data_IF_279423483550
#
_entry.id   IF_279423483550
#
_cell.length_a   1.000
_cell.length_b   1.000
_cell.length_c   1.000
_cell.angle_alpha   90.00
_cell.angle_beta   90.00
_cell.angle_gamma   90.00
#
_symmetry.space_group_name_H-M   'P 1'
#
loop_
_entity.id
_entity.type
_entity.pdbx_description
1 polymer ?
#
# COMPACT_ATOMS: atom_id res chain seq x y z
N UNK A 1 28.24 -30.22 -0.12
CA UNK A 1 27.41 -29.40 -0.87
C UNK A 1 26.98 -28.37 -2.06
N UNK A 2 26.45 -29.60 -2.96
CA UNK A 2 27.08 -29.11 -4.39
C UNK A 2 26.56 -27.76 -4.84
N UNK A 3 27.23 -27.12 -5.50
CA UNK A 3 26.81 -25.92 -6.56
C UNK A 3 25.73 -25.65 -7.48
N UNK A 4 25.55 -27.24 -8.01
CA UNK A 4 24.42 -27.69 -9.31
C UNK A 4 23.11 -27.08 -8.36
N UNK A 5 22.54 -28.07 -7.03
CA UNK A 5 20.86 -27.87 -7.07
C UNK A 5 20.79 -26.31 -6.41
N UNK A 6 21.83 -25.38 -6.19
CA UNK A 6 21.56 -24.10 -5.89
C UNK A 6 21.05 -23.56 -7.49
N UNK A 7 21.56 -24.24 -8.33
CA UNK A 7 20.93 -23.71 -9.80
C UNK A 7 20.48 -23.74 -10.04
N UNK A 8 19.59 -25.02 -9.56
CA UNK A 8 18.60 -25.15 -10.49
C UNK A 8 16.93 -24.71 -9.84
N UNK A 9 17.42 -24.38 -8.24
CA UNK A 9 15.85 -23.57 -7.51
C UNK A 9 16.50 -21.81 -8.08
N UNK A 10 17.70 -21.44 -8.13
CA UNK A 10 17.92 -20.39 -8.57
C UNK A 10 17.31 -20.02 -9.75
N UNK A 11 16.88 -21.00 -10.70
CA UNK A 11 16.71 -20.52 -12.31
C UNK A 11 15.17 -19.88 -12.14
N UNK A 12 14.26 -20.63 -11.77
CA UNK A 12 12.88 -19.35 -11.75
C UNK A 12 12.77 -17.89 -11.13
N UNK A 13 13.24 -18.52 -10.04
CA UNK A 13 13.74 -16.61 -9.83
C UNK A 13 14.76 -15.87 -10.17
N UNK A 14 15.64 -16.73 -10.84
CA UNK A 14 16.52 -15.37 -11.69
C UNK A 14 16.13 -15.36 -12.61
N UNK A 15 15.20 -16.09 -13.75
CA UNK A 15 14.09 -15.52 -14.88
C UNK A 15 13.15 -14.45 -13.83
N UNK A 16 12.72 -14.60 -13.01
CA UNK A 16 11.58 -13.61 -12.40
C UNK A 16 12.07 -12.40 -12.06
N UNK A 17 13.60 -12.49 -11.26
CA UNK A 17 14.73 -11.26 -11.04
C UNK A 17 14.72 -10.66 -11.83
N UNK A 18 15.16 -11.47 -13.20
CA UNK A 18 15.71 -10.45 -14.51
C UNK A 18 14.72 -9.90 -14.92
N UNK A 19 13.63 -10.58 -15.27
CA UNK A 19 13.08 -10.27 -16.47
C UNK A 19 11.63 -9.29 -15.40
N UNK A 20 11.55 -9.08 -14.03
CA UNK A 20 10.68 -8.44 -13.25
C UNK A 20 11.23 -7.34 -12.64
N UNK A 21 12.64 -7.94 -11.83
CA UNK A 21 13.28 -6.72 -11.07
C UNK A 21 14.22 -6.01 -11.74
N UNK A 22 15.15 -6.89 -12.46
CA UNK A 22 16.53 -6.40 -12.82
C UNK A 22 16.62 -6.55 -14.65
N UNK A 23 16.03 -5.33 -15.26
CA UNK A 23 16.38 -6.04 -17.10
C UNK A 23 18.00 -6.27 -17.41
N UNK A 24 18.40 -6.88 -18.17
CA UNK A 24 19.82 -7.32 -18.25
C UNK A 24 20.60 -6.07 -19.09
N UNK A 25 19.66 -4.78 -19.06
CA UNK A 25 20.68 -3.35 -18.92
C UNK A 25 21.05 -3.02 -17.67
N UNK A 26 20.48 -2.93 -17.38
CA UNK A 26 20.66 -2.47 -14.99
C UNK A 26 21.64 -3.69 -14.96
N UNK A 27 21.72 -4.97 -15.48
CA UNK A 27 22.30 -6.07 -14.19
C UNK A 27 23.48 -5.94 -15.12
N UNK A 28 24.24 -5.55 -16.08
CA UNK A 28 25.19 -4.94 -16.82
C UNK A 28 25.83 -3.95 -16.16
N UNK A 29 25.19 -2.70 -15.71
CA UNK A 29 25.51 -1.52 -15.29
C UNK A 29 26.03 -1.97 -13.87
N UNK A 30 25.31 -2.46 -13.18
CA UNK A 30 24.92 -2.84 -11.21
C UNK A 30 26.17 -3.77 -11.49
N UNK A 31 26.77 -4.78 -12.41
CA UNK A 31 27.66 -6.05 -11.99
C UNK A 31 28.94 -6.01 -12.45
N UNK A 32 28.50 -5.53 -14.08
CA UNK A 32 30.16 -5.54 -14.96
C UNK A 32 30.72 -4.18 -14.51
N UNK A 33 29.88 -3.31 -14.90
CA UNK A 33 30.21 -2.04 -14.73
C UNK A 33 30.57 -1.29 -13.51
N UNK A 34 30.17 -1.76 -12.22
CA UNK A 34 30.18 -1.46 -10.70
C UNK A 34 29.56 -0.40 -10.78
N UNK A 35 28.69 0.46 -11.38
CA UNK A 35 28.16 1.89 -11.16
C UNK A 35 27.14 1.82 -10.50
N UNK A 36 26.88 1.59 -9.23
CA UNK A 36 25.72 0.64 -8.16
C UNK A 36 24.79 2.24 -8.07
N UNK A 37 25.55 3.77 -8.98
CA UNK A 37 24.96 4.45 -8.59
C UNK A 37 24.25 5.16 -9.39
N UNK A 38 23.31 4.10 -10.93
CA UNK A 38 23.08 4.83 -11.99
C UNK A 38 21.41 4.46 -12.00
N UNK A 39 21.42 6.33 -11.96
CA UNK A 39 20.02 6.80 -11.53
C UNK A 39 18.92 6.32 -12.30
N UNK A 40 19.09 5.66 -13.20
CA UNK A 40 17.77 5.41 -13.94
C UNK A 40 17.29 3.47 -13.56
N UNK A 41 18.88 2.64 -13.74
CA UNK A 41 18.39 1.95 -13.42
C UNK A 41 17.77 1.56 -11.61
N UNK A 42 18.43 2.21 -10.67
CA UNK A 42 17.98 2.63 -9.23
C UNK A 42 16.31 2.51 -9.00
N UNK A 43 16.43 3.82 -9.93
CA UNK A 43 15.00 4.08 -9.87
C UNK A 43 14.05 2.98 -10.40
N UNK A 44 14.38 2.38 -11.28
CA UNK A 44 13.62 1.19 -11.66
C UNK A 44 13.59 -0.04 -10.66
N UNK A 45 14.36 -0.22 -10.15
CA UNK A 45 14.51 -1.45 -8.82
C UNK A 45 13.41 -0.72 -7.78
N UNK A 46 14.08 0.58 -7.31
CA UNK A 46 13.16 0.88 -6.20
C UNK A 46 11.72 0.36 -6.59
N UNK A 47 11.01 1.32 -7.55
CA UNK A 47 10.13 1.51 -8.02
C UNK A 47 9.13 -0.36 -7.99
N UNK A 48 10.03 -0.97 -8.86
CA UNK A 48 9.59 -2.44 -8.58
C UNK A 48 9.46 -3.03 -7.14
N UNK A 49 10.44 -2.83 -6.15
CA UNK A 49 10.23 -3.19 -5.01
C UNK A 49 9.70 -2.82 -4.16
N UNK A 50 9.12 -1.45 -4.13
CA UNK A 50 8.15 -0.49 -3.32
C UNK A 50 6.48 -1.23 -4.33
N UNK A 51 6.80 -1.59 -5.30
CA UNK A 51 5.13 -2.36 -5.91
C UNK A 51 4.90 -3.74 -5.06
N UNK A 52 5.97 -4.44 -5.36
CA UNK A 52 6.09 -5.55 -4.58
C UNK A 52 5.25 -5.52 -3.11
N UNK A 53 6.09 -4.48 -2.38
CA UNK A 53 5.92 -4.18 -1.08
C UNK A 53 4.80 -4.05 -0.44
N UNK A 54 4.15 -2.77 -1.38
CA UNK A 54 2.91 -3.06 -1.44
C UNK A 54 1.70 -3.98 -1.27
N UNK A 55 1.33 -4.88 -2.31
CA UNK A 55 0.90 -5.80 -2.61
C UNK A 55 0.75 -6.70 -1.59
N UNK A 56 2.18 -7.31 -1.14
CA UNK A 56 2.57 -7.81 0.47
C UNK A 56 2.06 -7.55 1.81
N UNK A 57 2.30 -5.80 1.80
CA UNK A 57 2.01 -5.38 2.72
C UNK A 57 0.72 -5.10 3.21
N UNK A 58 -0.13 -4.95 1.89
CA UNK A 58 -1.77 -4.87 2.32
C UNK A 58 -2.52 -6.12 2.63
N UNK A 59 -1.92 -7.47 2.16
CA UNK A 59 -2.65 -8.74 1.90
C UNK A 59 -1.76 -8.59 4.14
N UNK A 60 -0.68 -8.67 4.11
CA UNK A 60 -0.16 -8.82 5.76
C UNK A 60 -0.49 -7.79 6.68
N UNK A 61 -1.19 -6.55 6.27
CA UNK A 61 -1.61 -5.22 7.46
C UNK A 61 -3.10 -6.17 7.82
N UNK A 62 -3.89 -6.64 6.98
CA UNK A 62 -5.13 -7.15 6.71
C UNK A 62 -5.07 -8.11 7.98
N UNK A 63 -3.81 -9.40 7.85
CA UNK A 63 -4.30 -10.63 8.62
C UNK A 63 -3.93 -10.54 10.11
N UNK A 64 -3.63 -9.78 10.74
CA UNK A 64 -3.45 -9.42 12.22
C UNK A 64 -4.40 -8.67 13.00
N UNK A 65 -5.56 -7.63 11.76
CA UNK A 65 -6.63 -7.07 12.56
C UNK A 65 -7.37 -8.15 12.12
N UNK A 66 -7.85 -9.41 11.48
CA UNK A 66 -8.58 -10.26 11.69
C UNK A 66 -8.13 -11.61 12.12
N UNK A 67 -7.22 -11.38 12.46
CA UNK A 67 -6.96 -12.53 13.50
C UNK A 67 -7.13 -12.08 14.89
N UNK A 68 -6.99 -10.85 15.02
CA UNK A 68 -7.49 -10.15 16.72
C UNK A 68 -9.35 -10.43 16.91
N UNK A 69 -9.76 -10.00 15.50
CA UNK A 69 -11.19 -9.60 15.64
C UNK A 69 -11.77 -10.71 15.98
N UNK A 70 -11.30 -11.90 14.84
CA UNK A 70 -11.88 -13.56 15.39
C UNK A 70 -11.93 -13.87 16.82
N UNK A 71 -10.12 -13.78 17.51
CA UNK A 71 -10.31 -14.13 18.37
C UNK A 71 -11.15 -13.20 19.54
N UNK A 72 -11.17 -12.49 19.69
CA UNK A 72 -12.27 -10.84 20.53
C UNK A 72 -13.27 -11.60 20.49
N UNK A 73 -13.81 -12.43 18.95
CA UNK A 73 -14.88 -12.69 18.83
C UNK A 73 -16.46 -10.73 18.74
N UNK A 74 -15.75 -10.01 18.87
CA UNK A 74 -16.28 -8.71 18.72
C UNK A 74 -15.88 -7.49 17.92
N UNK A 75 -16.45 -6.74 17.37
CA UNK A 75 -15.80 -6.26 16.41
C UNK A 75 -15.62 -4.22 17.08
N UNK A 76 -15.65 -4.07 17.95
CA UNK A 76 -15.85 -3.24 18.87
C UNK A 76 -14.59 -2.49 18.53
N UNK A 77 -14.82 -0.88 18.17
CA UNK A 77 -14.01 -0.29 18.02
C UNK A 77 -13.48 0.41 16.51
N UNK A 78 -14.18 -0.80 15.68
CA UNK A 78 -14.06 -0.38 14.21
C UNK A 78 -15.43 0.08 13.59
N UNK A 79 -15.18 1.26 12.70
CA UNK A 79 -16.44 2.13 12.75
C UNK A 79 -16.54 1.31 11.06
N UNK A 80 -18.14 1.00 11.16
CA UNK A 80 -18.95 0.15 10.16
C UNK A 80 -19.38 1.62 8.58
N UNK A 81 -18.79 2.29 8.70
CA UNK A 81 -19.02 3.49 7.52
C UNK A 81 -17.63 3.56 7.32
N UNK A 82 -16.48 3.49 8.14
CA UNK A 82 -15.10 3.15 7.70
C UNK A 82 -14.83 1.83 7.08
N UNK A 83 -15.70 1.02 7.14
CA UNK A 83 -15.34 -0.59 6.44
C UNK A 83 -16.02 0.06 5.08
N UNK A 84 -17.35 0.34 4.70
CA UNK A 84 -18.26 0.49 3.85
C UNK A 84 -17.66 1.55 2.79
N UNK A 85 -16.39 2.60 3.16
CA UNK A 85 -15.88 2.75 2.31
C UNK A 85 -15.26 2.59 1.88
N UNK A 86 -13.80 1.96 2.63
CA UNK A 86 -13.07 1.33 2.03
C UNK A 86 -13.38 -0.21 1.23
N UNK A 87 -14.16 -0.88 1.67
CA UNK A 87 -14.78 -2.18 0.31
C UNK A 87 -15.61 -1.08 -0.82
N UNK A 88 -15.80 0.18 -0.97
CA UNK A 88 -16.13 0.96 -2.26
C UNK A 88 -14.81 1.40 -3.12
N UNK A 89 -13.59 1.82 -1.95
CA UNK A 89 -12.44 2.50 -2.61
C UNK A 89 -12.23 1.20 -3.37
N UNK A 90 -12.08 -0.11 -3.42
CA UNK A 90 -11.62 -1.47 -3.87
C UNK A 90 -12.90 -1.90 -5.11
N UNK A 91 -13.62 -2.12 -4.75
CA UNK A 91 -14.60 -2.41 -5.71
C UNK A 91 -14.72 -1.85 -6.83
N UNK A 92 -14.93 -0.79 -6.81
CA UNK A 92 -14.95 -0.07 -8.08
C UNK A 92 -13.68 -0.47 -9.00
N UNK A 93 -12.38 -0.24 -8.76
CA UNK A 93 -11.60 -0.40 -9.76
C UNK A 93 -11.55 -1.75 -10.14
N UNK A 94 -11.97 -2.73 -9.13
CA UNK A 94 -11.63 -4.15 -9.80
C UNK A 94 -13.14 -4.25 -10.56
N UNK A 95 -14.16 -3.73 -10.42
CA UNK A 95 -15.71 -3.92 -11.27
C UNK A 95 -15.53 -3.50 -12.70
N UNK A 96 -14.16 -1.84 -12.76
CA UNK A 96 -14.09 -1.14 -14.19
C UNK A 96 -13.01 -2.58 -14.61
N UNK A 97 -11.98 -2.82 -13.86
CA UNK A 97 -10.97 -3.70 -14.73
C UNK A 97 -12.02 -4.93 -15.34
N UNK A 98 -12.86 -5.95 -14.92
CA UNK A 98 -13.49 -6.75 -15.62
C UNK A 98 -14.09 -6.42 -16.72
N UNK A 99 -15.54 -5.53 -16.04
CA UNK A 99 -15.79 -4.71 -17.41
C UNK A 99 -15.49 -4.43 -18.94
N UNK A 100 -13.86 -3.96 -18.40
CA UNK A 100 -12.88 -3.61 -19.74
C UNK A 100 -12.11 -4.29 -20.04
N UNK A 101 -12.06 -5.62 -19.65
CA UNK A 101 -10.87 -6.76 -19.55
C UNK A 101 -9.49 -6.52 -19.42
N UNK A 102 -9.45 -5.69 -18.45
CA UNK A 102 -7.74 -5.15 -18.07
C UNK A 102 -7.67 -5.31 -16.96
N UNK A 103 -6.38 -6.43 -17.31
CA UNK A 103 -5.71 -7.11 -15.99
C UNK A 103 -5.43 -6.72 -14.82
N UNK A 104 -5.65 -6.98 -13.39
CA UNK A 104 -5.59 -6.24 -12.24
C UNK A 104 -4.71 -5.94 -12.01
N UNK A 105 -3.54 -6.58 -11.97
CA UNK A 105 -2.29 -6.22 -12.14
C UNK A 105 -1.70 -4.85 -12.64
N UNK A 106 -2.45 -4.63 -13.85
CA UNK A 106 -2.13 -3.38 -14.96
C UNK A 106 -2.86 -2.33 -14.00
N UNK A 107 -3.90 -2.32 -13.33
CA UNK A 107 -5.13 -0.98 -13.52
C UNK A 107 -3.77 0.35 -12.52
N UNK A 108 -2.79 -0.25 -11.20
CA UNK A 108 -2.57 0.72 -10.35
C UNK A 108 -1.69 1.06 -11.47
N UNK A 109 -0.70 0.97 -12.43
CA UNK A 109 -0.08 1.67 -13.19
C UNK A 109 -0.48 2.07 -14.50
N UNK A 110 -1.79 1.26 -15.18
CA UNK A 110 -2.08 2.07 -16.63
C UNK A 110 -2.78 3.17 -16.15
N UNK A 111 -3.22 3.76 -15.52
CA UNK A 111 -3.63 5.04 -14.91
C UNK A 111 -2.41 6.02 -15.29
N UNK A 112 -1.08 5.52 -15.21
CA UNK A 112 0.09 6.44 -15.04
C UNK A 112 0.28 6.24 -17.05
N UNK A 113 0.54 5.38 -17.19
CA UNK A 113 0.91 4.90 -18.60
C UNK A 113 -0.47 6.06 -19.17
N UNK A 114 -0.33 6.52 -20.52
CA UNK A 114 -1.04 6.91 -21.56
C UNK A 114 -1.45 5.99 -22.23
N UNK A 115 -1.34 4.90 -22.47
CA UNK A 115 -1.40 3.24 -23.29
C UNK A 115 -2.52 2.98 -23.28
N UNK A 116 -2.60 2.44 -24.94
CA UNK A 116 -4.14 2.70 -25.79
C UNK A 116 -5.17 1.70 -24.93
N UNK A 117 -5.19 1.87 -24.10
CA UNK A 117 -6.81 1.24 -23.76
C UNK A 117 -7.99 2.91 -24.33
N UNK A 118 -8.84 1.80 -25.05
CA UNK A 118 -9.69 2.78 -25.70
C UNK A 118 -11.17 3.20 -24.43
N UNK A 119 -10.25 3.73 -23.51
CA UNK A 119 -11.62 4.40 -22.47
C UNK A 119 -11.11 5.87 -22.43
N UNK A 120 -12.48 7.02 -21.88
CA UNK A 120 -12.78 8.09 -22.22
C UNK A 120 -11.71 8.58 -21.18
N UNK A 121 -10.61 9.28 -21.53
CA UNK A 121 -9.45 9.97 -20.60
C UNK A 121 -10.12 10.65 -19.45
N UNK A 122 -10.95 11.05 -19.06
CA UNK A 122 -11.46 11.26 -17.93
C UNK A 122 -12.07 10.84 -16.74
N UNK A 123 -12.65 9.06 -17.31
CA UNK A 123 -13.06 7.83 -16.20
C UNK A 123 -12.38 7.36 -15.06
N UNK A 124 -11.03 6.68 -15.49
CA UNK A 124 -9.66 6.31 -14.78
C UNK A 124 -9.78 7.28 -13.76
N UNK A 125 -9.10 8.72 -14.39
CA UNK A 125 -8.59 9.46 -13.02
C UNK A 125 -9.60 9.51 -12.14
N UNK A 126 -10.92 9.98 -12.28
CA UNK A 126 -11.89 10.38 -11.39
C UNK A 126 -12.29 8.92 -10.71
N UNK A 127 -12.42 8.25 -10.63
CA UNK A 127 -12.64 6.82 -10.29
C UNK A 127 -11.31 6.75 -9.28
N UNK A 128 -10.24 6.99 -9.83
CA UNK A 128 -9.12 7.04 -8.91
C UNK A 128 -8.79 7.77 -7.97
N UNK A 129 -9.43 9.30 -7.91
CA UNK A 129 -9.37 10.05 -7.11
C UNK A 129 -10.57 9.80 -6.27
N UNK A 130 -11.57 9.29 -6.41
CA UNK A 130 -12.72 9.30 -5.83
C UNK A 130 -12.72 7.86 -5.11
N UNK A 131 -11.52 6.54 -5.30
CA UNK A 131 -11.36 5.71 -4.15
C UNK A 131 -9.97 6.22 -3.05
N UNK A 132 -9.42 6.88 -3.88
CA UNK A 132 -8.49 7.89 -2.67
C UNK A 132 -9.00 8.65 -1.81
N UNK A 133 -9.88 9.33 -2.08
CA UNK A 133 -10.47 10.01 -1.13
C UNK A 133 -11.19 9.25 -0.13
N UNK A 134 -12.05 8.09 -0.49
CA UNK A 134 -12.80 7.17 0.23
C UNK A 134 -12.33 6.43 1.54
N UNK A 135 -10.94 6.05 0.76
CA UNK A 135 -9.68 5.55 1.69
C UNK A 135 -8.95 6.48 2.69
N UNK A 136 -8.96 7.88 2.21
CA UNK A 136 -8.81 9.06 3.25
C UNK A 136 -9.87 8.87 4.49
N UNK A 137 -11.21 9.36 3.85
CA UNK A 137 -12.31 9.42 4.40
C UNK A 137 -12.55 8.47 5.58
N UNK A 138 -12.43 7.18 5.18
CA UNK A 138 -12.24 6.03 6.33
C UNK A 138 -11.78 6.40 7.10
N UNK A 139 -10.43 6.92 7.08
CA UNK A 139 -9.08 6.95 8.14
C UNK A 139 -9.41 8.27 8.83
N UNK A 140 -10.21 9.01 8.70
CA UNK A 140 -10.68 9.93 9.22
C UNK A 140 -11.61 9.74 10.31
N UNK A 141 -12.61 8.83 9.83
CA UNK A 141 -13.85 8.27 10.89
C UNK A 141 -13.34 7.28 11.51
N UNK A 142 -12.38 6.62 10.79
CA UNK A 142 -11.75 5.55 12.12
C UNK A 142 -11.23 6.61 13.33
N UNK A 143 -10.10 7.43 13.03
CA UNK A 143 -9.35 8.41 14.06
C UNK A 143 -10.61 9.29 14.97
N UNK A 144 -11.83 9.59 14.68
CA UNK A 144 -13.00 10.13 14.66
C UNK A 144 -13.87 9.50 15.81
N UNK A 145 -13.79 8.28 15.47
CA UNK A 145 -14.79 7.35 16.21
C UNK A 145 -13.86 6.51 17.33
N UNK A 146 -12.13 6.32 17.40
CA UNK A 146 -11.96 6.20 18.53
C UNK A 146 -11.24 7.24 19.34
N UNK A 147 -11.48 8.69 18.69
CA UNK A 147 -11.52 10.01 19.99
C UNK A 147 -12.77 10.09 20.82
N UNK A 148 -13.95 9.79 20.29
CA UNK A 148 -14.77 9.89 20.61
C UNK A 148 -15.00 8.67 21.87
N UNK A 149 -15.02 8.04 21.41
CA UNK A 149 -14.96 6.94 22.29
C UNK A 149 -13.99 6.16 23.80
N UNK A 150 -12.58 7.18 23.14
CA UNK A 150 -11.77 7.16 24.18
C UNK A 150 -10.69 5.78 24.16
N UNK A 151 -11.07 5.00 23.38
CA UNK A 151 -10.65 3.56 22.81
C UNK A 151 -10.11 3.06 21.53
N UNK A 152 -9.31 2.42 21.00
CA UNK A 152 -9.64 1.87 19.98
C UNK A 152 -9.93 0.25 19.74
N UNK A 153 -10.27 -0.18 20.49
CA UNK A 153 -11.54 -1.24 20.52
C UNK A 153 -10.59 -2.32 20.16
N UNK A 154 -10.46 -3.18 19.04
CA UNK A 154 -9.84 -4.06 18.42
C UNK A 154 -8.94 -4.16 17.39
N UNK A 155 -8.29 -2.39 17.21
CA UNK A 155 -7.39 -1.88 16.31
C UNK A 155 -6.03 -2.60 16.30
N UNK A 156 -5.38 -3.14 15.43
CA UNK A 156 -3.94 -4.15 15.62
C UNK A 156 -3.02 -2.76 14.94
N UNK A 157 -2.12 -2.71 16.25
CA UNK A 157 -0.91 -1.58 16.11
C UNK A 157 -0.18 -1.94 14.87
N UNK A 158 0.24 -3.35 15.16
CA UNK A 158 1.09 -3.80 14.01
C UNK A 158 0.32 -3.94 12.66
N UNK A 159 -1.02 -3.70 12.62
CA UNK A 159 -1.45 -3.31 10.90
C UNK A 159 -1.61 -2.47 10.81
N UNK A 160 -2.01 -1.18 11.63
CA UNK A 160 -1.82 0.00 11.41
C UNK A 160 -0.57 0.96 11.00
N UNK A 161 0.64 -0.22 11.83
CA UNK A 161 2.22 0.22 11.17
C UNK A 161 2.19 0.31 9.79
N UNK A 162 1.24 -1.32 9.65
CA UNK A 162 1.83 -1.78 7.78
C UNK A 162 1.27 -0.50 7.24
N UNK A 163 0.11 -0.11 7.29
CA UNK A 163 -0.23 1.00 6.39
C UNK A 163 0.06 2.04 6.18
N UNK A 164 0.08 2.40 7.68
CA UNK A 164 1.55 3.80 7.65
C UNK A 164 2.51 3.84 7.05
N UNK A 165 3.59 2.62 6.69
CA UNK A 165 4.42 2.30 6.10
C UNK A 165 4.18 1.96 4.37
N UNK A 166 3.03 1.32 4.35
CA UNK A 166 2.60 1.22 2.52
C UNK A 166 2.21 2.72 2.48
N UNK A 167 1.22 4.00 2.89
CA UNK A 167 1.73 5.49 2.58
C UNK A 167 2.73 6.06 2.70
N UNK A 168 3.48 5.90 3.45
CA UNK A 168 5.03 5.71 3.13
C UNK A 168 5.93 6.01 1.53
N UNK A 169 5.62 4.11 1.50
CA UNK A 169 5.99 3.61 0.15
C UNK A 169 4.85 4.50 -1.25
N UNK A 170 3.52 5.01 -1.09
CA UNK A 170 3.27 5.35 -1.74
C UNK A 170 3.05 6.72 -2.55
N UNK A 171 3.94 7.57 -1.35
CA UNK A 171 4.40 8.93 -0.87
C UNK A 171 5.46 8.45 -1.95
N UNK A 172 6.27 8.01 -1.84
CA UNK A 172 7.90 7.63 -2.61
C UNK A 172 7.50 7.31 -4.07
N UNK A 173 6.55 6.15 -4.54
CA UNK A 173 6.11 6.32 -5.98
C UNK A 173 5.84 7.59 -6.84
N UNK A 174 4.47 8.04 -5.75
CA UNK A 174 3.90 9.46 -6.63
C UNK A 174 5.16 10.06 -6.74
N UNK A 175 6.04 10.36 -6.29
CA UNK A 175 7.18 11.88 -6.13
C UNK A 175 8.12 11.01 -7.46
N UNK A 176 7.79 9.50 -7.75
CA UNK A 176 8.36 9.20 -9.06
C UNK A 176 8.07 9.29 -9.80
N UNK A 177 6.48 9.45 -10.16
CA UNK A 177 5.78 9.56 -11.32
C UNK A 177 5.59 10.78 -11.73
N UNK A 178 5.24 11.71 -10.69
CA UNK A 178 4.99 13.25 -10.90
C UNK A 178 6.38 14.04 -11.16
N UNK A 179 7.54 13.91 -10.30
CA UNK A 179 8.46 14.41 -10.60
C UNK A 179 8.24 15.91 -8.93
N UNK A 180 7.21 16.61 -8.73
CA UNK A 180 6.56 17.49 -8.66
C UNK A 180 6.06 17.32 -6.94
N UNK A 181 6.11 18.00 -6.43
CA UNK A 181 5.86 17.47 -5.07
C UNK A 181 4.37 18.30 -4.17
N UNK A 182 3.47 19.10 -5.26
CA UNK A 182 2.44 19.97 -4.76
C UNK A 182 1.30 19.41 -5.78
N UNK A 183 1.56 17.95 -6.20
CA UNK A 183 0.56 17.27 -7.48
C UNK A 183 -0.69 16.79 -6.58
N UNK A 184 -2.06 16.91 -6.90
CA UNK A 184 -2.92 16.22 -5.77
C UNK A 184 -3.46 15.04 -5.31
N UNK A 185 -2.10 13.95 -6.46
CA UNK A 185 -1.76 12.14 -5.87
C UNK A 185 -1.12 12.14 -4.71
N UNK A 186 0.09 13.32 -4.58
CA UNK A 186 1.09 13.09 -3.69
C UNK A 186 0.36 13.81 -2.46
N UNK A 187 -0.36 14.73 -2.41
CA UNK A 187 -0.72 15.51 -1.35
C UNK A 187 -2.11 14.55 -0.61
N UNK A 188 -2.49 13.57 -1.80
CA UNK A 188 -3.52 13.00 -0.97
C UNK A 188 -2.90 11.98 0.05
N UNK A 189 -1.77 11.05 -0.84
CA UNK A 189 -1.25 10.13 0.01
C UNK A 189 -0.33 10.65 1.26
N UNK A 190 0.22 12.09 1.37
CA UNK A 190 0.94 12.61 2.65
C UNK A 190 -0.42 13.01 3.72
N UNK A 191 -1.65 13.30 3.42
CA UNK A 191 -2.76 13.45 4.13
C UNK A 191 -2.93 11.87 4.97
N UNK A 192 -2.82 11.20 3.79
CA UNK A 192 -3.13 9.66 4.57
C UNK A 192 -2.30 9.24 5.21
N UNK A 193 -0.89 9.47 5.01
CA UNK A 193 -0.03 9.05 5.88
C UNK A 193 0.32 9.26 7.32
N UNK A 194 -0.22 11.02 6.98
CA UNK A 194 -0.59 11.64 8.54
C UNK A 194 -1.77 11.31 9.42
N UNK A 195 -2.88 11.05 8.77
CA UNK A 195 -4.06 10.02 9.39
C UNK A 195 -3.86 8.70 9.73
N UNK A 196 -2.72 7.75 9.15
CA UNK A 196 -2.22 6.96 9.43
C UNK A 196 -1.62 6.83 10.85
N UNK A 197 -0.66 7.80 10.73
CA UNK A 197 0.11 8.44 11.62
C UNK A 197 -0.52 8.82 12.89
N UNK A 198 -1.64 9.49 12.89
CA UNK A 198 -2.48 9.65 14.23
C UNK A 198 -3.18 8.55 15.08
N UNK A 199 -3.52 7.80 13.78
CA UNK A 199 -4.83 6.19 14.13
C UNK A 199 -3.37 5.41 15.06
N UNK A 200 -1.85 5.46 14.46
CA UNK A 200 -1.23 4.49 15.26
C UNK A 200 -1.16 5.07 16.61
N UNK A 201 -0.58 6.43 16.85
CA UNK A 201 -0.96 7.27 18.08
C UNK A 201 -1.50 7.13 18.87
N UNK A 202 -3.05 7.10 17.95
CA UNK A 202 -4.12 6.86 19.10
C UNK A 202 -4.11 5.10 19.57
N UNK A 203 -3.96 4.30 19.01
CA UNK A 203 -3.65 2.82 19.46
C UNK A 203 -2.80 2.95 20.50
N UNK A 204 -1.22 3.41 20.45
CA UNK A 204 -0.47 2.93 21.12
C UNK A 204 -0.45 3.69 22.45
N UNK A 205 -1.19 5.02 22.55
CA UNK A 205 -1.47 6.05 23.59
C UNK A 205 -2.54 5.12 24.38
N UNK A 206 -3.68 4.88 23.65
CA UNK A 206 -5.01 4.48 23.96
C UNK A 206 -4.70 3.05 25.16
N UNK A 207 -3.68 2.55 24.32
CA UNK A 207 -2.96 1.03 24.76
C UNK A 207 -2.35 0.79 26.48
N UNK A 208 -1.26 2.14 26.39
CA UNK A 208 -0.77 2.74 27.28
C UNK A 208 -1.38 3.04 28.90
N UNK A 209 -3.15 3.87 28.38
CA UNK A 209 -3.69 4.13 29.44
C UNK A 209 -4.21 2.89 30.37
N UNK A 210 -4.89 2.21 29.46
CA UNK A 210 -5.33 0.98 29.61
C UNK A 210 -4.79 -0.22 30.85
N UNK A 211 -3.67 -0.30 30.49
CA UNK A 211 -2.24 -0.71 31.31
C UNK A 211 -2.21 -0.03 32.56
N UNK A 212 -2.35 0.93 32.82
CA UNK A 212 -2.05 1.68 33.91
C UNK A 212 -3.72 1.80 34.90
N UNK A 213 -4.15 1.55 34.31
CA UNK A 213 -5.67 1.27 34.89
C UNK A 213 -5.81 0.23 36.06
N UNK A 214 -5.40 -0.81 35.18
CA UNK A 214 -5.27 -2.39 35.75
C UNK A 214 -4.13 -2.61 36.58
N UNK A 215 -3.06 -1.81 37.33
CA UNK A 215 -2.35 -2.09 37.89
C UNK A 215 -2.06 -1.03 38.77
N UNK A 216 -3.25 0.03 38.68
CA UNK A 216 -3.57 0.26 40.43
C UNK A 216 -4.53 -0.20 41.25
#
# INVERSE_FOLDING_TARGET
MDTSELEELLSPTKEFLLTYFLPEKCYNYFFVDLNFLHVPCWKIVLSKTVGVWIILGTVMAQLPQLWKVLRARSASGISWWSVLLQVYAITGPVVYCITNNIPLEVWPWASSSNTTVVTPSKVIPAMQASSMLAVVASRVIQAGTNYYHGNTGQLSALSVFLVFTGSLALIFTSLQETGDWSSVSTVTHVVAACLSCLLLTQVVCYRNSRTKDKTE
#
